data_IF_618810874792
#
_entry.id   IF_618810874792
#
_cell.length_a   1.000
_cell.length_b   1.000
_cell.length_c   1.000
_cell.angle_alpha   90.00
_cell.angle_beta   90.00
_cell.angle_gamma   90.00
#
_symmetry.space_group_name_H-M   'P 1'
#
loop_
_entity.id
_entity.type
_entity.pdbx_description
1 polymer ?
#
# COMPACT_ATOMS: atom_id res chain seq x y z
N UNK A 1 -15.55 -0.95 -23.10
CA UNK A 1 -15.62 -1.10 -22.18
C UNK A 1 -14.39 -2.13 -21.55
N UNK A 2 -13.99 -2.18 -20.39
CA UNK A 2 -13.12 -2.92 -19.88
C UNK A 2 -13.53 -4.47 -19.58
N UNK A 3 -13.02 -5.39 -20.08
CA UNK A 3 -13.49 -6.33 -19.96
C UNK A 3 -12.82 -7.01 -19.22
N UNK A 4 -12.58 -6.88 -18.18
CA UNK A 4 -11.67 -7.62 -16.79
C UNK A 4 -12.12 -8.96 -16.21
N UNK A 5 -12.09 -10.06 -17.23
CA UNK A 5 -12.24 -11.49 -17.07
C UNK A 5 -11.54 -11.58 -15.82
N UNK A 6 -12.06 -12.08 -14.49
CA UNK A 6 -11.27 -12.30 -13.50
C UNK A 6 -10.97 -13.63 -13.96
N UNK A 7 -9.55 -14.10 -13.49
CA UNK A 7 -9.02 -15.02 -13.89
C UNK A 7 -8.15 -15.66 -12.58
N UNK A 8 -8.56 -16.46 -12.18
CA UNK A 8 -8.38 -17.00 -10.53
C UNK A 8 -7.03 -17.60 -11.11
N UNK A 9 -6.36 -17.23 -9.81
CA UNK A 9 -4.34 -17.36 -10.33
C UNK A 9 -4.53 -18.66 -9.73
N UNK A 10 -3.83 -19.35 -10.90
CA UNK A 10 -3.19 -21.09 -10.37
C UNK A 10 -2.64 -21.37 -9.51
N UNK A 11 -3.00 -22.53 -9.04
CA UNK A 11 -2.59 -22.86 -7.24
C UNK A 11 -3.10 -22.69 -6.03
N UNK A 12 -4.32 -21.91 -6.09
CA UNK A 12 -5.27 -21.60 -5.09
C UNK A 12 -6.87 -21.96 -5.29
N UNK A 13 -7.49 -22.08 -4.24
CA UNK A 13 -8.75 -21.99 -4.39
C UNK A 13 -9.36 -21.47 -5.27
N UNK A 14 -10.75 -21.54 -5.89
CA UNK A 14 -11.23 -20.36 -7.19
C UNK A 14 -11.31 -18.91 -6.60
N UNK A 15 -11.57 -18.82 -5.42
CA UNK A 15 -12.31 -18.17 -5.09
C UNK A 15 -11.02 -16.91 -4.06
N UNK A 16 -9.68 -17.52 -3.49
CA UNK A 16 -8.58 -17.12 -3.31
C UNK A 16 -8.26 -16.89 -4.08
N UNK A 17 -8.13 -17.75 -5.67
CA UNK A 17 -7.37 -16.83 -6.57
C UNK A 17 -7.99 -15.74 -7.39
N UNK A 18 -9.04 -15.89 -7.33
CA UNK A 18 -10.00 -14.61 -7.93
C UNK A 18 -9.56 -13.14 -7.14
N UNK A 19 -8.94 -13.42 -5.28
CA UNK A 19 -8.88 -12.47 -4.53
C UNK A 19 -7.13 -12.14 -4.84
N UNK A 20 -6.46 -13.07 -5.32
CA UNK A 20 -4.88 -12.68 -5.67
C UNK A 20 -4.57 -11.88 -6.81
N UNK A 21 -5.88 -12.58 -7.91
CA UNK A 21 -5.54 -11.48 -9.16
C UNK A 21 -6.07 -10.34 -8.84
N UNK A 22 -7.07 -9.91 -7.94
CA UNK A 22 -7.53 -9.11 -7.63
C UNK A 22 -6.17 -7.96 -6.69
N UNK A 23 -5.87 -8.29 -6.17
CA UNK A 23 -5.11 -7.55 -5.62
C UNK A 23 -3.60 -7.51 -6.27
N UNK A 24 -3.16 -8.15 -7.23
CA UNK A 24 -1.83 -8.41 -8.18
C UNK A 24 -2.31 -7.16 -9.39
N UNK A 25 -3.73 -7.36 -10.19
CA UNK A 25 -4.33 -6.39 -10.64
C UNK A 25 -3.94 -4.53 -9.69
N UNK A 26 -4.17 -4.76 -8.85
CA UNK A 26 -4.88 -3.13 -7.98
C UNK A 26 -3.72 -2.64 -8.03
N UNK A 27 -2.86 -3.59 -7.52
CA UNK A 27 -1.26 -2.92 -7.32
C UNK A 27 -0.59 -2.70 -8.76
N UNK A 28 -0.66 -3.40 -9.63
CA UNK A 28 -0.05 -3.04 -11.27
C UNK A 28 -0.49 -1.65 -11.45
N UNK A 29 -1.82 -1.52 -11.47
CA UNK A 29 -2.72 -0.40 -11.79
C UNK A 29 -2.02 0.83 -10.70
N UNK A 30 -2.35 0.49 -9.17
CA UNK A 30 -1.46 1.94 -8.61
C UNK A 30 -0.38 2.23 -9.09
N UNK A 31 0.93 1.08 -9.16
CA UNK A 31 2.30 1.50 -9.64
C UNK A 31 2.07 2.03 -11.02
N UNK A 32 1.50 1.69 -12.31
CA UNK A 32 1.37 1.98 -13.26
C UNK A 32 0.98 3.89 -13.21
N UNK A 33 0.08 4.52 -12.55
CA UNK A 33 -0.39 5.24 -12.34
C UNK A 33 0.10 6.22 -11.65
N UNK A 34 1.53 5.59 -10.64
CA UNK A 34 2.06 6.43 -9.97
C UNK A 34 3.75 6.63 -11.20
N UNK A 35 4.06 5.87 -11.74
CA UNK A 35 5.24 5.70 -11.76
C UNK A 35 6.03 6.95 -12.66
N UNK A 36 5.26 7.66 -13.87
CA UNK A 36 6.04 9.02 -13.93
C UNK A 36 5.77 10.38 -12.81
N UNK A 37 5.32 9.85 -11.76
CA UNK A 37 5.51 11.49 -10.49
C UNK A 37 6.46 11.32 -9.86
N UNK A 38 6.90 12.95 -10.13
CA UNK A 38 8.26 13.49 -9.41
C UNK A 38 7.87 13.96 -7.79
N UNK A 39 9.19 13.21 -7.30
CA UNK A 39 8.95 13.48 -5.60
C UNK A 39 8.05 14.74 -5.33
N UNK A 40 8.07 15.20 -5.80
CA UNK A 40 7.44 17.16 -5.58
C UNK A 40 5.88 16.57 -5.80
N UNK A 41 5.36 15.89 -6.75
CA UNK A 41 3.73 15.59 -6.91
C UNK A 41 3.81 14.65 -5.56
N UNK A 42 4.38 13.62 -5.70
CA UNK A 42 4.74 12.55 -4.64
C UNK A 42 4.11 13.13 -3.12
N UNK A 43 4.79 14.42 -3.24
CA UNK A 43 4.80 14.81 -1.65
C UNK A 43 3.33 15.92 -1.48
N UNK A 44 2.82 16.22 -2.90
CA UNK A 44 2.09 17.52 -2.92
C UNK A 44 0.57 17.26 -2.37
N UNK A 45 0.90 18.82 -1.59
CA UNK A 45 -0.97 18.21 -0.81
C UNK A 45 -1.82 19.89 -1.31
N UNK A 46 -3.33 18.96 -1.73
CA UNK A 46 -3.94 19.81 -1.82
C UNK A 46 -4.71 21.13 -1.26
N UNK A 47 -4.65 20.38 0.49
CA UNK A 47 -4.58 21.28 1.44
C UNK A 47 -3.57 21.16 3.06
N UNK A 48 -3.68 22.01 3.52
CA UNK A 48 -3.21 21.76 4.90
C UNK A 48 -3.45 20.10 6.02
N UNK A 49 -4.74 20.21 5.23
CA UNK A 49 -5.03 18.75 6.07
C UNK A 49 -5.08 17.36 5.55
N UNK A 50 -5.10 17.08 4.06
CA UNK A 50 -4.93 16.18 3.16
C UNK A 50 -3.68 15.63 3.64
N UNK A 51 -3.62 14.30 2.65
CA UNK A 51 -2.83 13.62 2.60
C UNK A 51 -2.05 13.44 1.12
N UNK A 52 -0.22 13.19 0.73
CA UNK A 52 0.18 13.45 0.09
C UNK A 52 -0.03 12.12 -0.98
N UNK A 53 0.26 11.98 -2.57
CA UNK A 53 -0.37 10.73 -2.85
C UNK A 53 0.99 9.56 -2.16
N UNK A 54 2.39 10.07 -1.88
CA UNK A 54 3.43 9.35 -1.26
C UNK A 54 2.60 8.71 0.40
N UNK A 55 2.45 9.45 0.81
CA UNK A 55 1.62 8.94 2.40
C UNK A 55 0.56 8.01 2.18
N UNK A 56 -0.53 8.07 1.35
CA UNK A 56 -1.70 7.55 1.01
C UNK A 56 -0.89 5.65 0.20
N UNK A 57 -0.08 5.61 -0.16
CA UNK A 57 0.75 4.66 -1.24
C UNK A 57 1.68 3.62 0.28
N UNK A 58 2.28 4.68 0.99
CA UNK A 58 2.45 4.16 2.26
C UNK A 58 1.43 3.90 3.29
N UNK A 59 0.21 3.93 3.54
CA UNK A 59 -0.63 3.69 4.26
C UNK A 59 -1.25 2.31 3.55
N UNK A 60 -1.07 1.97 2.05
CA UNK A 60 -1.36 0.99 1.64
C UNK A 60 -0.07 -0.30 1.98
N UNK A 61 0.93 0.13 1.66
CA UNK A 61 1.93 -1.00 2.31
C UNK A 61 2.17 -1.20 3.70
N UNK A 62 1.34 -0.16 4.65
CA UNK A 62 1.42 -0.40 6.25
C UNK A 62 0.75 -1.25 6.53
N UNK A 63 -1.05 -1.27 5.74
CA UNK A 63 -2.12 -2.08 5.81
C UNK A 63 -2.04 -3.66 5.57
N UNK A 64 -0.95 -3.76 4.39
CA UNK A 64 -0.74 -5.07 3.34
C UNK A 64 0.16 -5.50 5.03
N UNK A 65 1.14 -5.13 5.19
CA UNK A 65 2.28 -5.63 6.40
C UNK A 65 1.33 -6.10 7.84
N UNK A 66 0.79 -4.70 8.25
CA UNK A 66 -0.09 -5.23 9.03
C UNK A 66 -0.80 -6.93 9.08
N UNK A 67 -1.48 -6.84 8.01
CA UNK A 67 -2.13 -8.02 7.49
C UNK A 67 -1.37 -9.37 7.34
N UNK A 68 -0.24 -8.87 6.88
CA UNK A 68 0.34 -10.03 6.77
C UNK A 68 1.17 -10.81 7.66
N UNK A 69 1.55 -10.17 8.64
CA UNK A 69 1.88 -10.39 10.57
C UNK A 69 0.57 -10.94 10.87
N UNK A 70 -0.59 -10.27 11.01
CA UNK A 70 -1.69 -11.05 11.77
C UNK A 70 -2.44 -12.15 10.49
N UNK A 71 -2.26 -12.50 9.76
CA UNK A 71 -2.86 -13.69 8.98
C UNK A 71 -1.62 -14.62 8.87
N UNK A 72 -0.36 -14.40 8.95
CA UNK A 72 0.58 -15.81 8.40
C UNK A 72 1.55 -15.53 10.04
N UNK A 73 1.68 -14.75 10.77
CA UNK A 73 2.47 -14.89 11.55
C UNK A 73 1.62 -14.82 12.85
N UNK A 74 0.43 -14.91 12.95
CA UNK A 74 -0.78 -15.08 13.90
C UNK A 74 -0.48 -14.26 15.40
N UNK A 75 -0.19 -12.95 14.99
CA UNK A 75 0.65 -12.32 16.03
C UNK A 75 0.01 -10.31 15.60
N UNK A 76 0.69 -9.58 16.52
CA UNK A 76 0.69 -8.17 16.34
C UNK A 76 2.04 -7.51 16.07
N UNK A 77 1.82 -6.76 15.64
CA UNK A 77 3.14 -5.70 15.12
C UNK A 77 3.76 -5.86 16.46
N UNK A 78 5.67 -5.66 16.47
CA UNK A 78 6.22 -5.16 17.54
C UNK A 78 6.60 -3.84 17.82
N UNK A 79 7.07 -3.72 18.56
CA UNK A 79 7.48 -1.96 19.18
C UNK A 79 8.37 -1.68 18.12
N UNK A 80 9.36 -2.51 17.11
CA UNK A 80 10.13 -1.78 15.89
C UNK A 80 9.65 -1.49 14.77
N UNK A 81 8.43 -2.69 14.68
CA UNK A 81 7.38 -3.20 12.98
C UNK A 81 6.67 -1.44 13.50
N UNK A 82 5.98 -1.06 14.99
CA UNK A 82 4.99 -0.37 15.03
C UNK A 82 5.61 1.46 14.83
N UNK A 83 7.19 1.58 15.21
CA UNK A 83 7.94 2.53 15.24
C UNK A 83 8.06 3.11 13.74
N UNK A 84 8.53 1.86 12.74
CA UNK A 84 8.24 1.90 11.46
C UNK A 84 7.07 2.41 10.30
N UNK A 85 6.13 1.60 10.82
CA UNK A 85 4.76 1.99 10.17
C UNK A 85 3.48 2.41 10.72
N UNK A 86 3.60 3.35 11.89
CA UNK A 86 2.49 3.82 12.68
C UNK A 86 2.31 4.97 12.11
N UNK A 87 3.21 6.01 11.60
CA UNK A 87 2.82 7.08 10.80
C UNK A 87 1.96 6.95 9.56
N UNK A 88 2.40 5.92 8.89
CA UNK A 88 1.75 5.06 7.57
C UNK A 88 0.33 4.67 7.79
N UNK A 89 -0.03 4.32 9.23
CA UNK A 89 -1.21 3.17 8.99
C UNK A 89 -2.07 5.11 9.69
N UNK A 90 -1.74 5.49 10.12
CA UNK A 90 -2.29 6.75 10.92
C UNK A 90 -2.74 7.92 9.89
N UNK A 91 -1.97 8.16 8.84
CA UNK A 91 -1.99 9.21 8.42
C UNK A 91 -1.90 10.47 8.95
N UNK A 92 -2.81 11.51 8.34
CA UNK A 92 -3.09 12.78 9.45
C UNK A 92 -1.54 13.85 9.77
N UNK A 93 -1.91 14.24 10.51
CA UNK A 93 -1.08 15.50 11.78
C UNK A 93 0.51 14.17 11.34
N UNK A 94 0.50 13.20 11.81
CA UNK A 94 1.83 12.20 12.13
C UNK A 94 2.33 11.77 11.06
N UNK A 95 1.73 11.17 9.92
CA UNK A 95 1.85 11.13 8.56
C UNK A 95 2.48 12.33 7.33
N UNK A 96 2.08 13.34 7.64
CA UNK A 96 2.99 14.95 7.03
C UNK A 96 4.38 15.13 7.89
N UNK A 97 4.32 14.82 9.23
CA UNK A 97 5.21 15.31 9.59
C UNK A 97 6.49 13.99 9.58
N UNK A 98 6.38 13.23 9.67
CA UNK A 98 6.70 11.91 9.60
C UNK A 98 7.62 11.05 8.32
N UNK A 99 6.30 11.48 7.27
CA UNK A 99 6.72 11.08 5.82
C UNK A 99 6.78 12.30 4.87
N UNK A 100 8.08 12.00 4.48
CA UNK A 100 8.44 13.10 3.23
C UNK A 100 9.72 12.30 2.71
N UNK A 101 9.96 12.46 1.44
CA UNK A 101 10.79 12.23 0.68
C UNK A 101 10.87 10.81 -0.12
N UNK A 102 9.45 10.17 -0.01
CA UNK A 102 9.64 9.02 0.10
C UNK A 102 9.89 8.15 -1.10
N UNK A 103 11.02 7.46 -1.86
CA UNK A 103 10.42 6.25 -2.92
C UNK A 103 9.48 5.15 -2.33
N UNK A 104 8.29 5.05 -2.96
CA UNK A 104 7.61 3.96 -2.47
C UNK A 104 7.77 3.03 -3.00
N UNK A 105 8.58 2.32 -2.50
CA UNK A 105 8.83 0.42 -2.46
C UNK A 105 7.46 0.28 -2.25
N UNK A 106 6.73 -0.33 -2.98
CA UNK A 106 5.27 -1.30 -2.49
C UNK A 106 6.04 -2.50 -2.06
N UNK A 107 6.14 -2.85 -1.21
CA UNK A 107 6.80 -4.14 -0.92
C UNK A 107 5.76 -4.92 -0.89
N UNK A 108 6.15 -5.67 -2.29
CA UNK A 108 6.12 -6.99 -2.45
C UNK A 108 7.51 -7.33 -2.96
N UNK A 109 7.98 -8.00 -2.04
CA UNK A 109 9.38 -8.51 -2.10
C UNK A 109 8.97 -9.84 -1.88
N UNK A 110 8.09 -10.41 -2.65
CA UNK A 110 7.97 -12.39 -2.38
C UNK A 110 8.13 -12.30 -3.82
#
# INVERSE_FOLDING_TARGET
>A
MFNAKFESQDGYDKGIGELVYMLQHTRMMTEFEVAELTDKQLDYLLDPTSNSIGMLLQHIASIEFLHQVMSFEERMMNEEEEKEWMAAMQLGERGREEIKNGTVTIICKN
#
